data_IF_659408987222
#
_entry.id   IF_659408987222
#
_cell.length_a   1.000
_cell.length_b   1.000
_cell.length_c   1.000
_cell.angle_alpha   90.00
_cell.angle_beta   90.00
_cell.angle_gamma   90.00
#
_symmetry.space_group_name_H-M   'P 1'
#
loop_
_entity.id
_entity.type
_entity.pdbx_description
1 polymer ?
#
# COMPACT_ATOMS: atom_id res chain seq x y z
N UNK A 1 -20.98 -22.00 -1.67
CA UNK A 1 -20.85 -20.16 -1.01
C UNK A 1 -19.72 -20.13 -2.02
N UNK A 2 -18.93 -19.13 -2.50
CA UNK A 2 -17.98 -19.51 -3.07
C UNK A 2 -16.86 -19.36 -1.75
N UNK A 3 -15.73 -19.46 -2.58
CA UNK A 3 -14.61 -19.38 -1.64
C UNK A 3 -14.04 -18.12 -1.38
N UNK A 4 -13.89 -17.54 -2.12
CA UNK A 4 -13.34 -15.77 -1.93
C UNK A 4 -14.40 -15.47 -0.72
N UNK A 5 -15.72 -15.86 -0.91
CA UNK A 5 -17.04 -14.83 0.11
C UNK A 5 -16.40 -15.66 1.88
N UNK A 6 -16.08 -17.05 1.97
CA UNK A 6 -15.51 -17.31 3.11
C UNK A 6 -14.42 -16.84 3.40
N UNK A 7 -13.57 -16.47 2.56
CA UNK A 7 -12.27 -16.23 2.49
C UNK A 7 -12.25 -14.67 3.02
N UNK A 8 -12.92 -13.50 2.44
CA UNK A 8 -13.22 -12.45 2.73
C UNK A 8 -14.06 -12.40 4.04
N UNK A 9 -15.19 -13.15 4.47
CA UNK A 9 -15.60 -13.15 5.77
C UNK A 9 -14.75 -13.34 7.01
N UNK A 10 -14.07 -14.42 6.70
CA UNK A 10 -12.47 -14.66 7.84
C UNK A 10 -11.89 -13.51 7.84
N UNK A 11 -11.69 -12.65 7.01
CA UNK A 11 -10.56 -11.55 7.43
C UNK A 11 -11.61 -10.04 8.09
N UNK A 12 -12.87 -10.17 7.41
CA UNK A 12 -14.11 -9.16 7.95
C UNK A 12 -13.98 -10.22 9.71
N UNK A 13 -13.83 -10.99 10.24
CA UNK A 13 -14.07 -11.56 11.44
C UNK A 13 -13.13 -11.56 12.16
N UNK A 14 -12.08 -11.10 11.78
CA UNK A 14 -10.64 -10.84 12.72
C UNK A 14 -10.55 -9.57 13.39
N UNK A 15 -10.81 -10.01 14.82
CA UNK A 15 -10.33 -8.89 15.60
C UNK A 15 -9.06 -7.58 15.10
N UNK A 16 -8.01 -8.14 14.60
CA UNK A 16 -6.92 -7.61 14.33
C UNK A 16 -7.24 -6.52 12.97
N UNK A 17 -8.27 -7.02 12.21
CA UNK A 17 -8.49 -6.21 10.78
C UNK A 17 -9.31 -5.10 11.30
N UNK A 18 -10.18 -5.13 12.66
CA UNK A 18 -10.82 -4.19 13.29
C UNK A 18 -10.16 -3.12 13.63
N UNK A 19 -9.31 -3.64 14.42
CA UNK A 19 -8.11 -2.81 15.09
C UNK A 19 -7.30 -2.09 14.10
N UNK A 20 -6.86 -2.52 13.21
CA UNK A 20 -6.16 -1.91 12.12
C UNK A 20 -6.81 -0.91 11.36
N UNK A 21 -8.54 -1.03 11.11
CA UNK A 21 -9.60 0.11 10.88
C UNK A 21 -9.08 1.39 11.90
N UNK A 22 -9.55 0.83 13.28
CA UNK A 22 -9.69 1.96 14.23
C UNK A 22 -8.32 3.05 14.28
N UNK A 23 -7.57 2.07 14.40
CA UNK A 23 -5.81 3.11 14.11
C UNK A 23 -5.84 3.70 13.33
N UNK A 24 -6.05 2.96 11.81
CA UNK A 24 -6.39 3.74 10.74
C UNK A 24 -7.44 5.31 10.62
N UNK A 25 -8.16 5.09 11.26
CA UNK A 25 -9.26 6.37 11.33
C UNK A 25 -8.70 7.26 12.21
N UNK A 26 -8.27 6.69 13.69
CA UNK A 26 -7.80 7.54 14.29
C UNK A 26 -6.12 8.49 13.82
N UNK A 27 -5.69 7.95 13.07
CA UNK A 27 -4.47 8.49 12.48
C UNK A 27 -4.94 9.39 11.53
N UNK A 28 -5.90 8.97 10.25
CA UNK A 28 -6.57 10.11 9.66
C UNK A 28 -7.53 10.99 10.51
N UNK A 29 -8.08 10.81 11.38
CA UNK A 29 -9.26 11.67 11.90
C UNK A 29 -8.31 12.88 12.72
N UNK A 30 -7.09 12.58 12.77
CA UNK A 30 -6.21 13.53 13.52
C UNK A 30 -5.56 14.46 13.08
N UNK A 31 -4.92 14.29 11.40
CA UNK A 31 -4.80 15.19 10.81
C UNK A 31 -5.84 15.99 10.05
N UNK A 32 -7.05 15.22 9.63
CA UNK A 32 -7.94 15.80 9.38
C UNK A 32 -8.91 16.77 10.24
N UNK A 33 -8.83 16.97 11.55
CA UNK A 33 -9.15 17.87 12.39
C UNK A 33 -8.39 19.24 12.47
N UNK A 34 -7.00 18.66 12.58
CA UNK A 34 -5.88 19.88 12.59
C UNK A 34 -5.66 20.73 11.25
N UNK A 35 -6.12 20.06 10.14
CA UNK A 35 -6.11 20.20 9.24
C UNK A 35 -6.74 21.11 7.90
N UNK A 36 -8.64 21.21 8.31
CA UNK A 36 -9.37 21.45 7.90
C UNK A 36 -10.30 22.57 8.51
N UNK A 37 -9.38 23.63 9.60
CA UNK A 37 -9.62 24.21 10.17
C UNK A 37 -8.59 25.68 9.84
N UNK A 38 -8.79 26.35 8.88
CA UNK A 38 -8.32 27.48 8.99
C UNK A 38 -8.45 28.09 7.50
N UNK A 39 -9.09 29.06 7.29
CA UNK A 39 -9.21 29.40 6.13
C UNK A 39 -8.35 31.18 5.98
N UNK A 40 -7.17 30.79 6.48
CA UNK A 40 -6.06 31.39 6.98
C UNK A 40 -4.90 30.72 6.52
N UNK A 41 -4.07 31.38 5.45
CA UNK A 41 -2.25 31.21 5.59
C UNK A 41 -1.92 29.71 5.77
N UNK A 42 -2.74 28.81 6.53
CA UNK A 42 -1.58 27.98 7.20
C UNK A 42 -2.55 26.29 7.28
N UNK A 43 -3.42 26.20 6.12
CA UNK A 43 -4.04 24.81 6.17
C UNK A 43 -3.23 23.73 4.69
N UNK A 44 -3.02 22.81 5.20
CA UNK A 44 -2.44 21.90 4.30
C UNK A 44 -3.45 21.85 3.16
N UNK A 45 -2.86 21.76 1.79
CA UNK A 45 -3.65 21.66 0.83
C UNK A 45 -4.04 20.06 0.68
N UNK A 46 -5.30 19.96 0.26
CA UNK A 46 -6.02 18.70 0.01
C UNK A 46 -5.13 17.17 -0.22
N UNK A 47 -4.21 18.05 -1.26
CA UNK A 47 -3.50 17.32 -1.47
C UNK A 47 -2.79 16.27 -0.94
N UNK A 48 -1.82 17.00 0.06
CA UNK A 48 -1.20 16.45 1.32
C UNK A 48 -1.85 15.68 2.12
N UNK A 49 -2.86 15.85 2.47
CA UNK A 49 -3.74 15.16 3.29
C UNK A 49 -4.40 13.45 2.23
N UNK A 50 -4.28 14.21 1.37
CA UNK A 50 -4.95 12.29 0.68
C UNK A 50 -3.00 12.27 0.48
N UNK A 51 -2.25 12.08 0.50
CA UNK A 51 -0.97 11.86 0.23
C UNK A 51 -0.83 11.12 1.57
N UNK A 52 -0.90 11.76 2.88
CA UNK A 52 -0.56 11.41 4.26
C UNK A 52 -1.50 9.95 4.66
N UNK A 53 -2.95 10.16 3.83
CA UNK A 53 -3.62 8.98 4.12
C UNK A 53 -3.36 7.89 3.60
N UNK A 54 -2.76 7.95 2.06
CA UNK A 54 -2.25 7.17 1.29
C UNK A 54 -1.44 6.45 1.83
N UNK A 55 -0.56 6.75 2.31
CA UNK A 55 0.75 6.53 2.82
C UNK A 55 0.38 5.75 4.38
N UNK A 56 -0.53 5.80 5.17
CA UNK A 56 -0.93 5.69 6.26
C UNK A 56 -1.42 4.44 6.18
N UNK A 57 -2.79 4.48 5.38
CA UNK A 57 -3.65 3.41 4.68
C UNK A 57 -3.14 2.30 4.07
N UNK A 58 -1.72 2.89 3.06
CA UNK A 58 -0.89 1.49 2.41
C UNK A 58 -0.19 0.86 3.34
N UNK A 59 0.64 1.29 4.05
CA UNK A 59 1.48 0.35 5.78
C UNK A 59 -0.21 -0.11 6.72
N UNK A 60 -0.99 0.09 6.95
CA UNK A 60 -1.93 -0.29 7.25
C UNK A 60 -2.38 -1.62 6.42
N UNK A 61 -2.77 -1.57 5.26
CA UNK A 61 -2.98 -2.55 4.27
C UNK A 61 -1.81 -3.83 4.11
N UNK A 62 -0.33 -3.41 3.83
CA UNK A 62 0.65 -4.09 4.26
C UNK A 62 0.49 -5.07 5.74
N UNK A 63 0.18 -4.23 6.78
CA UNK A 63 -0.17 -4.91 8.07
C UNK A 63 -1.39 -5.96 8.15
N UNK A 64 -2.39 -5.86 7.25
CA UNK A 64 -3.42 -6.48 7.27
C UNK A 64 -3.08 -7.72 6.16
N UNK A 65 -2.24 -7.52 4.78
CA UNK A 65 -1.75 -8.56 4.11
C UNK A 65 -1.25 -9.46 5.02
N UNK A 66 0.14 -8.73 5.50
CA UNK A 66 1.19 -9.25 5.98
C UNK A 66 0.65 -10.41 7.31
N UNK A 67 -0.52 -10.28 7.95
CA UNK A 67 -1.24 -11.06 9.46
C UNK A 67 -2.03 -11.88 8.71
N UNK A 68 -2.41 -11.48 7.26
CA UNK A 68 -3.82 -12.49 6.73
C UNK A 68 -2.68 -13.92 6.58
N UNK A 69 -2.11 -13.63 5.88
CA UNK A 69 -1.01 -14.79 5.51
C UNK A 69 -0.15 -15.40 6.56
N UNK A 70 0.75 -14.47 7.20
CA UNK A 70 1.67 -14.68 7.73
C UNK A 70 1.15 -15.62 9.01
N UNK A 71 0.32 -15.02 9.68
CA UNK A 71 -0.70 -16.07 10.97
C UNK A 71 -0.47 -17.27 10.65
N UNK A 72 -1.21 -18.04 9.37
CA UNK A 72 -1.27 -19.21 9.46
C UNK A 72 -0.24 -20.42 8.72
N UNK A 73 0.59 -19.21 9.21
CA UNK A 73 2.49 -20.39 8.64
C UNK A 73 2.68 -20.24 10.37
N UNK A 74 2.28 -19.04 11.17
CA UNK A 74 2.87 -19.24 12.23
C UNK A 74 2.24 -20.35 13.15
N UNK A 75 1.09 -20.54 12.86
CA UNK A 75 0.38 -21.16 13.84
C UNK A 75 -0.01 -22.50 12.95
N UNK A 76 0.61 -22.76 11.98
CA UNK A 76 0.91 -24.23 11.07
C UNK A 76 -0.78 -24.68 10.47
N UNK A 77 -2.09 -23.39 10.70
CA UNK A 77 -3.12 -23.57 9.91
C UNK A 77 -3.54 -24.00 8.71
N UNK A 78 -2.71 -23.56 7.82
CA UNK A 78 -2.24 -24.08 6.58
C UNK A 78 -2.76 -25.14 6.14
N UNK A 79 -2.35 -26.21 6.99
CA UNK A 79 -1.63 -27.80 6.89
C UNK A 79 -3.69 -28.05 6.40
N UNK A 80 -4.51 -27.76 7.60
CA UNK A 80 -5.92 -28.70 8.40
C UNK A 80 -6.27 -27.50 6.95
N UNK A 81 -5.92 -26.72 6.48
CA UNK A 81 -6.96 -25.54 5.47
C UNK A 81 -6.82 -26.60 3.63
N UNK A 82 -5.63 -27.00 3.77
CA UNK A 82 -4.94 -27.72 2.28
C UNK A 82 -5.89 -29.53 2.94
N UNK A 83 -6.17 -29.79 3.60
CA UNK A 83 -6.97 -31.43 3.67
C UNK A 83 -8.35 -30.83 3.32
N UNK A 84 -8.77 -29.91 3.29
CA UNK A 84 -10.20 -29.80 3.47
C UNK A 84 -10.01 -28.81 1.32
N UNK A 85 -9.56 -28.28 0.79
CA UNK A 85 -9.36 -27.66 -0.59
C UNK A 85 -8.14 -28.70 -1.10
N UNK A 86 -8.79 -29.48 -2.12
CA UNK A 86 -7.98 -30.26 -2.77
C UNK A 86 -6.75 -29.06 -3.91
N UNK A 87 -7.00 -27.94 -4.12
CA UNK A 87 -6.32 -27.70 -5.45
C UNK A 87 -5.37 -26.35 -4.43
N UNK A 88 -3.75 -26.15 -4.43
CA UNK A 88 -3.48 -25.12 -3.91
C UNK A 88 -3.52 -23.58 -4.55
N UNK A 89 -3.22 -23.93 -5.65
CA UNK A 89 -3.61 -22.83 -6.54
C UNK A 89 -4.70 -22.29 -6.82
N UNK A 90 -6.22 -22.89 -6.47
CA UNK A 90 -7.10 -22.39 -6.12
C UNK A 90 -7.85 -21.54 -5.01
N UNK A 91 -7.28 -22.17 -4.15
CA UNK A 91 -7.32 -22.01 -2.76
C UNK A 91 -6.54 -20.22 -2.80
N UNK A 92 -5.18 -20.15 -3.37
CA UNK A 92 -3.69 -19.28 -3.26
C UNK A 92 -4.52 -17.99 -4.13
N UNK A 93 -5.49 -18.09 -5.36
CA UNK A 93 -6.34 -16.96 -5.82
C UNK A 93 -7.24 -16.38 -5.35
N UNK A 94 -7.91 -17.79 -4.36
CA UNK A 94 -9.32 -17.06 -3.94
C UNK A 94 -8.83 -16.10 -2.62
N UNK A 95 -7.40 -16.89 -1.88
CA UNK A 95 -7.15 -15.97 -0.73
C UNK A 95 -6.76 -14.33 -1.48
N UNK A 96 -5.77 -14.08 -2.34
CA UNK A 96 -4.89 -13.21 -2.71
C UNK A 96 -6.37 -12.28 -3.24
N UNK A 97 -7.29 -12.63 -3.88
CA UNK A 97 -8.73 -12.10 -4.36
C UNK A 97 -9.39 -11.62 -3.23
N UNK A 98 -9.47 -12.02 -1.86
CA UNK A 98 -10.17 -11.99 -0.90
C UNK A 98 -9.39 -10.51 -0.17
N UNK A 99 -8.00 -10.97 0.03
CA UNK A 99 -7.38 -10.11 0.56
C UNK A 99 -7.13 -8.27 0.02
N UNK A 100 -7.08 -9.01 -1.67
CA UNK A 100 -6.92 -7.27 -2.41
C UNK A 100 -7.88 -6.99 -2.34
N UNK A 101 -9.60 -7.31 -2.23
CA UNK A 101 -11.15 -6.96 -1.66
C UNK A 101 -11.05 -6.11 -0.51
N UNK A 102 -10.22 -7.11 0.49
CA UNK A 102 -10.62 -6.73 1.76
C UNK A 102 -9.23 -5.42 2.47
N UNK A 103 -8.22 -5.30 1.56
CA UNK A 103 -7.45 -3.84 1.14
C UNK A 103 -8.10 -2.67 0.01
N UNK A 104 -8.99 -3.22 -0.98
CA UNK A 104 -9.85 -1.95 -1.11
C UNK A 104 -10.34 -1.48 -0.56
N UNK A 105 -11.56 -2.39 0.37
CA UNK A 105 -12.03 -2.19 1.23
C UNK A 105 -11.80 -1.39 2.76
N UNK A 106 -10.58 -1.45 2.89
CA UNK A 106 -9.68 -0.76 4.24
C UNK A 106 -9.67 -0.01 3.82
N UNK A 107 -9.11 0.66 2.76
CA UNK A 107 -8.39 1.99 2.30
C UNK A 107 -10.31 2.81 1.77
N UNK A 108 -10.80 2.52 1.42
CA UNK A 108 -12.19 3.07 0.92
C UNK A 108 -12.70 3.58 2.80
N UNK A 109 -12.17 2.78 3.58
CA UNK A 109 -12.73 3.26 5.29
C UNK A 109 -11.82 4.53 5.22
N UNK A 110 -10.26 4.11 5.47
CA UNK A 110 -9.26 4.93 6.00
C UNK A 110 -9.42 6.22 4.98
N UNK A 111 -9.43 6.32 3.70
CA UNK A 111 -9.22 7.18 2.79
C UNK A 111 -10.68 7.84 2.66
N UNK A 112 -11.73 7.21 2.31
CA UNK A 112 -13.16 7.95 2.08
C UNK A 112 -13.67 8.72 3.44
N UNK A 113 -13.26 8.89 4.73
CA UNK A 113 -12.65 9.53 5.93
C UNK A 113 -12.87 11.18 5.68
N UNK A 114 -11.64 11.24 4.94
CA UNK A 114 -11.21 12.96 4.80
C UNK A 114 -11.88 13.05 3.26
N UNK A 115 -11.85 12.05 2.61
CA UNK A 115 -12.42 12.75 1.70
C UNK A 115 -14.19 13.00 1.66
N UNK A 116 -14.78 12.66 2.78
CA UNK A 116 -15.89 13.01 2.93
C UNK A 116 -16.48 14.18 3.40
N UNK A 117 -15.00 14.97 4.53
CA UNK A 117 -15.08 15.90 4.87
C UNK A 117 -14.57 17.28 4.42
N UNK A 118 -13.39 16.86 3.37
CA UNK A 118 -13.48 17.87 2.12
C UNK A 118 -14.42 17.62 1.58
N UNK A 119 -15.55 16.87 1.08
CA UNK A 119 -16.93 17.41 0.49
C UNK A 119 -17.77 17.82 1.05
N UNK A 120 -18.04 17.60 2.28
CA UNK A 120 -18.75 18.15 2.98
C UNK A 120 -18.48 19.55 3.76
N UNK A 121 -17.15 20.06 4.02
CA UNK A 121 -16.93 21.32 4.13
C UNK A 121 -16.71 22.33 2.89
N UNK A 122 -16.05 21.82 1.87
CA UNK A 122 -15.87 22.36 0.42
C UNK A 122 -17.34 22.58 -0.42
N UNK A 123 -18.88 22.13 -0.13
CA UNK A 123 -19.65 21.71 -1.11
C UNK A 123 -19.80 23.77 -1.26
N UNK A 124 -19.49 24.51 -0.53
CA UNK A 124 -19.50 25.82 -1.03
C UNK A 124 -18.33 26.31 -2.08
N UNK A 125 -16.94 25.24 -1.87
CA UNK A 125 -16.09 25.97 -2.75
C UNK A 125 -15.65 25.39 -3.84
N UNK A 126 -16.07 24.17 -4.24
CA UNK A 126 -16.08 22.76 -4.93
C UNK A 126 -16.73 23.51 -6.35
N UNK A 127 -17.66 24.24 -5.80
CA UNK A 127 -18.55 24.82 -7.80
C UNK A 127 -17.73 25.70 -8.53
N UNK A 128 -16.27 25.97 -7.80
CA UNK A 128 -15.95 26.96 -8.08
C UNK A 128 -14.26 26.44 -8.58
N UNK A 129 -13.68 25.22 -7.97
CA UNK A 129 -12.58 24.77 -8.32
C UNK A 129 -12.74 23.27 -9.31
N UNK A 130 -13.64 22.68 -9.18
CA UNK A 130 -13.66 21.13 -10.17
C UNK A 130 -13.82 20.25 -9.40
N UNK A 131 -14.55 19.33 -9.78
CA UNK A 131 -14.91 18.42 -8.99
C UNK A 131 -13.53 16.85 -9.42
N UNK A 132 -12.98 17.84 -10.61
CA UNK A 132 -12.39 16.34 -11.35
C UNK A 132 -11.21 15.66 -10.95
N UNK A 133 -10.12 16.34 -9.70
CA UNK A 133 -9.52 16.55 -8.89
C UNK A 133 -8.75 15.25 -8.09
N UNK A 134 -10.12 15.25 -7.10
CA UNK A 134 -10.53 13.86 -6.26
C UNK A 134 -10.69 12.63 -6.46
N UNK A 135 -11.13 12.51 -7.44
CA UNK A 135 -11.49 10.96 -8.10
C UNK A 135 -10.62 9.88 -8.67
N UNK A 136 -9.64 10.98 -9.34
CA UNK A 136 -8.47 10.11 -9.74
C UNK A 136 -6.93 9.99 -8.86
N UNK A 137 -7.63 10.84 -7.75
CA UNK A 137 -6.51 10.78 -6.47
C UNK A 137 -6.84 9.38 -5.73
N UNK A 138 -8.17 9.32 -5.44
CA UNK A 138 -9.08 8.53 -4.06
C UNK A 138 -8.61 6.92 -5.21
N UNK A 139 -8.95 7.28 -6.68
CA UNK A 139 -8.60 5.27 -7.32
C UNK A 139 -6.97 5.52 -7.00
N UNK A 140 -6.20 6.42 -7.48
CA UNK A 140 -4.58 6.14 -6.94
C UNK A 140 -4.18 5.69 -5.47
N UNK A 141 -5.13 5.99 -4.55
CA UNK A 141 -5.09 5.44 -3.35
C UNK A 141 -5.30 4.26 -3.05
N UNK A 142 -6.31 4.01 -3.63
CA UNK A 142 -7.50 2.52 -3.47
C UNK A 142 -6.11 1.72 -4.28
N UNK A 143 -5.64 2.17 -5.36
CA UNK A 143 -4.66 1.18 -5.96
C UNK A 143 -3.63 0.59 -5.30
N UNK A 144 -3.21 1.97 -4.64
CA UNK A 144 -1.78 1.47 -3.63
C UNK A 144 -1.91 1.02 -2.42
N UNK A 145 -3.59 1.06 -1.94
CA UNK A 145 -3.65 0.17 -0.54
C UNK A 145 -3.96 -1.58 -0.89
N UNK A 146 -4.20 -2.06 -2.25
CA UNK A 146 -4.56 -3.47 -2.74
C UNK A 146 -2.96 -3.62 -3.06
N UNK A 147 -2.05 -3.27 -3.90
CA UNK A 147 -1.12 -3.24 -4.21
C UNK A 147 -0.17 -3.69 -2.65
N UNK A 148 -0.45 -2.55 -1.55
CA UNK A 148 0.41 -2.72 -0.71
C UNK A 148 -0.02 -4.15 0.15
N UNK A 149 -1.39 -3.99 0.24
CA UNK A 149 -1.85 -5.14 0.53
C UNK A 149 -1.61 -6.97 0.38
N UNK A 150 -1.23 -7.03 -0.83
CA UNK A 150 -1.00 -7.80 -1.57
C UNK A 150 0.66 -8.02 -1.53
N UNK A 151 1.61 -7.07 -1.39
CA UNK A 151 3.10 -6.72 -1.32
C UNK A 151 3.33 -7.75 0.31
N UNK A 152 2.17 -6.72 1.08
CA UNK A 152 2.30 -7.64 2.40
C UNK A 152 2.18 -9.25 2.71
N UNK A 153 1.14 -9.40 1.92
CA UNK A 153 0.56 -11.24 2.14
C UNK A 153 2.08 -11.91 1.09
N UNK A 154 2.05 -11.69 -0.02
CA UNK A 154 3.17 -12.20 -0.68
C UNK A 154 4.12 -12.33 0.23
N UNK A 155 4.68 -11.24 1.01
CA UNK A 155 5.88 -11.48 1.70
C UNK A 155 5.84 -12.26 3.46
N UNK A 156 4.51 -12.54 3.64
CA UNK A 156 4.38 -13.05 4.47
C UNK A 156 4.48 -14.41 4.54
N UNK A 157 3.89 -15.04 2.63
CA UNK A 157 4.30 -16.28 1.97
C UNK A 157 6.00 -16.87 2.51
N UNK A 158 6.34 -15.21 1.82
CA UNK A 158 7.95 -15.72 1.15
C UNK A 158 9.20 -16.05 3.14
N UNK A 159 8.20 -15.55 3.66
CA UNK A 159 9.25 -15.22 4.89
C UNK A 159 8.51 -16.14 5.98
N UNK A 160 7.17 -16.74 6.17
CA UNK A 160 6.65 -17.12 7.31
C UNK A 160 6.33 -16.62 8.31
N UNK A 161 6.51 -15.40 8.16
CA UNK A 161 6.55 -14.89 9.69
C UNK A 161 6.05 -13.56 9.15
N UNK A 162 5.30 -13.03 10.79
CA UNK A 162 4.46 -11.93 10.22
C UNK A 162 5.55 -10.54 10.78
N UNK A 163 6.06 -10.91 11.60
CA UNK A 163 7.13 -9.86 11.45
C UNK A 163 8.51 -9.66 10.76
N UNK A 164 8.64 -10.70 9.83
CA UNK A 164 9.75 -9.93 8.81
C UNK A 164 8.99 -9.75 7.51
N UNK A 165 7.67 -9.81 7.42
CA UNK A 165 6.68 -9.07 5.98
C UNK A 165 6.60 -7.63 6.59
N UNK A 166 6.27 -7.19 7.79
CA UNK A 166 6.71 -5.91 8.14
C UNK A 166 7.48 -5.22 8.45
N UNK A 167 8.53 -6.00 9.36
CA UNK A 167 10.22 -5.14 9.29
C UNK A 167 10.91 -5.24 8.26
N UNK A 168 11.25 -6.06 7.36
CA UNK A 168 11.63 -5.80 5.85
C UNK A 168 11.70 -4.75 5.12
N UNK A 169 10.76 -4.53 5.11
CA UNK A 169 9.79 -3.15 4.04
C UNK A 169 9.99 -1.87 5.06
N UNK A 170 9.95 -2.06 6.35
CA UNK A 170 10.22 -0.86 7.26
C UNK A 170 11.91 -0.44 7.21
N UNK A 171 12.75 -1.67 7.31
CA UNK A 171 13.93 -1.49 7.77
C UNK A 171 14.41 -1.24 6.46
N UNK A 172 14.17 -1.30 5.11
CA UNK A 172 14.97 -0.80 3.98
C UNK A 172 14.16 0.40 3.89
N UNK A 173 13.16 1.00 4.23
CA UNK A 173 12.31 2.58 4.69
C UNK A 173 13.51 3.23 5.26
N UNK A 174 13.70 2.87 6.56
CA UNK A 174 14.98 3.75 7.48
C UNK A 174 15.89 3.46 7.04
N UNK A 175 16.49 2.41 6.19
CA UNK A 175 17.93 2.29 5.91
C UNK A 175 18.05 3.21 4.51
N UNK A 176 17.31 3.67 3.59
CA UNK A 176 17.05 4.69 2.53
C UNK A 176 16.79 5.85 3.17
N UNK A 177 16.16 6.44 4.44
CA UNK A 177 15.95 7.62 4.75
C UNK A 177 17.37 8.10 5.56
N UNK A 178 18.24 6.80 6.31
CA UNK A 178 19.79 7.11 6.67
C UNK A 178 20.59 7.33 5.81
N UNK A 179 20.59 7.27 3.99
CA UNK A 179 21.14 6.79 3.33
C UNK A 179 21.13 7.90 2.01
N UNK A 180 20.20 8.77 2.23
CA UNK A 180 19.24 9.67 1.21
C UNK A 180 20.48 10.77 0.91
N UNK A 181 21.64 11.15 1.42
CA UNK A 181 22.23 12.17 0.95
C UNK A 181 23.26 11.29 0.45
N UNK A 182 23.86 10.64 0.60
CA UNK A 182 25.12 9.31 0.51
C UNK A 182 24.23 8.91 -0.94
N UNK A 183 23.34 8.58 -1.04
CA UNK A 183 22.74 7.76 -2.62
C UNK A 183 22.89 9.07 -3.43
N UNK A 184 22.11 10.48 -2.86
CA UNK A 184 22.31 11.55 -3.52
C UNK A 184 23.41 11.69 -4.31
N UNK A 185 24.48 12.02 -3.39
CA UNK A 185 25.70 12.00 -3.59
C UNK A 185 26.45 11.11 -4.75
N UNK A 186 26.63 9.93 -4.69
CA UNK A 186 27.70 8.95 -5.24
C UNK A 186 26.24 8.01 -6.20
N UNK A 187 25.80 8.18 -6.19
CA UNK A 187 24.63 6.95 -6.89
C UNK A 187 23.17 7.34 -6.87
N UNK A 188 23.34 8.65 -7.62
CA UNK A 188 22.16 9.25 -8.12
C UNK A 188 21.13 8.46 -9.04
N UNK A 189 21.81 7.43 -9.74
CA UNK A 189 20.76 6.73 -10.82
C UNK A 189 19.83 5.27 -10.11
N UNK A 190 20.11 5.12 -8.79
CA UNK A 190 19.22 4.71 -7.64
C UNK A 190 18.37 5.14 -7.12
N UNK A 191 18.04 5.97 -7.33
CA UNK A 191 17.05 7.25 -6.78
C UNK A 191 15.78 6.66 -7.60
N UNK A 192 16.02 6.39 -8.71
CA UNK A 192 14.66 5.98 -10.07
C UNK A 192 14.53 4.88 -9.45
N UNK A 193 15.29 3.45 -9.48
CA UNK A 193 14.36 2.38 -8.93
C UNK A 193 14.03 1.98 -7.56
N UNK A 194 13.86 3.02 -6.62
CA UNK A 194 13.56 3.04 -5.27
C UNK A 194 12.00 2.93 -5.52
N UNK A 195 11.77 2.28 -4.35
CA UNK A 195 10.11 1.94 -4.56
C UNK A 195 9.31 3.08 -3.90
N UNK A 196 9.75 4.25 -2.93
CA UNK A 196 8.79 5.32 -2.63
C UNK A 196 9.22 6.49 -3.74
N UNK A 197 9.51 6.62 -4.86
CA UNK A 197 9.47 6.80 -6.34
C UNK A 197 8.23 6.69 -7.07
N UNK A 198 8.16 5.59 -7.32
CA UNK A 198 7.12 4.54 -7.54
C UNK A 198 5.75 5.14 -6.66
N UNK A 199 5.69 5.06 -5.24
CA UNK A 199 4.87 5.49 -4.51
C UNK A 199 4.07 6.62 -4.58
N UNK A 200 5.39 7.64 -4.57
CA UNK A 200 5.18 9.00 -4.70
C UNK A 200 4.56 9.32 -6.20
N UNK A 201 5.08 8.91 -7.48
CA UNK A 201 4.81 8.93 -9.00
C UNK A 201 2.82 8.78 -8.30
N UNK A 202 2.51 7.27 -7.82
CA UNK A 202 1.35 6.89 -8.14
C UNK A 202 0.28 7.39 -7.23
N UNK A 203 0.35 8.27 -6.29
CA UNK A 203 0.04 9.16 -5.34
C UNK A 203 0.00 10.67 -6.02
N UNK A 204 0.69 11.08 -6.00
CA UNK A 204 0.87 12.57 -6.98
C UNK A 204 0.67 12.43 -8.38
N UNK A 205 0.79 11.37 -9.20
CA UNK A 205 0.68 11.54 -10.82
C UNK A 205 1.83 11.84 -11.47
N UNK A 206 3.07 11.97 -10.81
CA UNK A 206 4.29 12.47 -11.63
C UNK A 206 5.45 12.89 -9.82
N UNK A 207 6.51 12.61 -10.42
CA UNK A 207 7.69 12.99 -9.11
C UNK A 207 8.43 13.25 -10.18
N UNK A 208 9.37 14.44 -9.71
CA UNK A 208 10.36 14.14 -10.42
C UNK A 208 11.40 14.00 -9.31
N UNK A 209 12.22 13.04 -9.39
CA UNK A 209 13.58 12.73 -9.30
C UNK A 209 15.08 12.95 -9.95
N UNK A 210 16.16 13.29 -9.02
CA UNK A 210 17.56 13.46 -9.70
C UNK A 210 18.18 11.68 -10.42
N UNK A 211 18.90 11.58 -11.78
CA UNK A 211 19.02 11.09 -12.10
C UNK A 211 20.36 10.58 -12.97
N UNK A 212 20.82 12.21 -12.73
CA UNK A 212 22.62 12.56 -13.50
C UNK A 212 23.20 13.52 -13.18
N UNK A 213 24.48 13.49 -12.81
CA UNK A 213 25.03 14.70 -12.82
C UNK A 213 25.34 15.41 -13.98
N UNK A 214 24.93 16.40 -14.40
CA UNK A 214 25.33 17.40 -15.32
C UNK A 214 27.28 17.12 -15.88
N UNK A 215 27.85 17.74 -16.99
CA UNK A 215 29.52 17.57 -17.39
C UNK A 215 29.95 19.20 -16.67
N UNK A 216 28.63 19.75 -16.27
CA UNK A 216 28.63 20.90 -15.37
C UNK A 216 28.52 20.76 -13.77
N UNK A 217 27.85 19.93 -13.11
CA UNK A 217 28.03 19.69 -12.03
C UNK A 217 26.85 19.71 -11.59
N UNK A 218 25.81 19.98 -12.01
CA UNK A 218 23.98 19.91 -12.29
C UNK A 218 23.44 18.74 -12.25
N UNK A 219 22.22 19.19 -10.96
CA UNK A 219 21.66 17.62 -11.08
C UNK A 219 20.91 18.15 -12.62
N UNK A 220 20.59 16.89 -13.08
CA UNK A 220 19.13 16.38 -14.03
C UNK A 220 18.07 15.80 -13.65
N UNK A 221 17.00 16.25 -13.50
CA UNK A 221 16.05 15.33 -12.85
C UNK A 221 15.11 14.92 -13.82
N UNK A 222 14.63 13.53 -13.71
CA UNK A 222 13.52 12.81 -14.46
C UNK A 222 12.30 12.90 -13.80
N UNK A 223 11.35 13.28 -14.59
CA UNK A 223 9.76 12.84 -14.18
C UNK A 223 9.25 11.53 -14.76
N UNK A 224 8.70 10.85 -13.03
CA UNK A 224 8.65 9.36 -13.37
C UNK A 224 7.02 10.01 -13.17
N UNK A 225 6.25 9.12 -14.45
CA UNK A 225 4.81 9.63 -14.82
C UNK A 225 3.96 8.49 -14.49
N UNK A 226 2.73 8.90 -13.63
CA UNK A 226 2.13 7.69 -13.32
C UNK A 226 1.82 6.44 -13.92
N UNK A 227 1.55 6.04 -15.58
CA UNK A 227 1.79 5.13 -15.96
C UNK A 227 3.05 4.45 -16.12
N UNK A 228 4.05 4.88 -15.58
CA UNK A 228 5.24 3.70 -15.49
C UNK A 228 5.34 3.77 -14.48
N UNK A 229 4.60 4.73 -13.30
CA UNK A 229 4.66 4.03 -11.59
C UNK A 229 3.80 2.93 -11.61
N UNK A 230 2.52 2.91 -12.26
CA UNK A 230 2.01 1.93 -12.05
C UNK A 230 2.62 0.44 -12.73
N UNK A 231 3.60 0.37 -14.04
CA UNK A 231 4.21 -0.30 -14.37
C UNK A 231 5.33 -1.33 -13.69
N UNK A 232 6.09 -0.09 -12.74
CA UNK A 232 7.20 -0.65 -12.19
C UNK A 232 6.60 -1.28 -11.15
N UNK A 233 5.33 -1.20 -9.87
CA UNK A 233 4.88 -1.83 -9.44
C UNK A 233 4.23 -2.30 -9.43
N UNK A 234 3.60 -2.86 -10.34
CA UNK A 234 2.39 -4.14 -11.29
C UNK A 234 3.68 -5.12 -10.99
N UNK A 235 4.74 -4.55 -11.64
CA UNK A 235 5.95 -5.77 -12.25
C UNK A 235 6.74 -6.10 -11.12
N UNK A 236 6.81 -5.31 -10.13
CA UNK A 236 7.43 -6.00 -8.21
C UNK A 236 6.71 -6.74 -8.12
N UNK A 237 4.94 -6.72 -8.25
CA UNK A 237 3.80 -7.18 -7.59
C UNK A 237 3.82 -8.52 -8.61
N UNK A 238 4.13 -8.59 -9.70
CA UNK A 238 3.46 -9.72 -10.21
C UNK A 238 5.13 -10.63 -9.90
N UNK A 239 6.20 -10.21 -9.90
CA UNK A 239 7.47 -11.08 -9.39
C UNK A 239 7.43 -11.85 -8.21
N UNK A 240 6.97 -11.08 -6.93
CA UNK A 240 6.30 -11.75 -5.83
C UNK A 240 5.41 -11.99 -5.71
N UNK A 241 4.23 -11.93 -6.66
CA UNK A 241 3.13 -12.92 -6.61
C UNK A 241 3.71 -13.98 -7.31
N UNK A 242 4.30 -14.47 -8.31
CA UNK A 242 4.84 -15.44 -9.19
C UNK A 242 5.52 -16.15 -8.09
N UNK A 243 6.84 -15.82 -7.20
CA UNK A 243 8.01 -16.44 -6.46
C UNK A 243 6.83 -17.36 -4.93
N UNK A 244 5.80 -16.27 -4.48
CA UNK A 244 4.87 -16.79 -3.86
C UNK A 244 3.99 -17.93 -4.37
N UNK A 245 3.55 -17.56 -4.99
CA UNK A 245 2.89 -18.52 -5.82
C UNK A 245 3.47 -20.17 -5.99
N UNK A 246 4.61 -19.60 -6.87
CA UNK A 246 5.72 -21.42 -6.64
C UNK A 246 6.02 -21.78 -5.64
N UNK A 247 6.60 -20.75 -4.68
CA UNK A 247 6.68 -21.40 -3.09
C UNK A 247 5.94 -21.84 -1.81
N UNK A 248 4.44 -21.73 -2.61
CA UNK A 248 3.21 -21.93 -1.55
C UNK A 248 2.51 -23.37 -2.64
N UNK A 249 3.07 -23.20 -3.83
CA UNK A 249 2.67 -24.79 -4.44
C UNK A 249 3.95 -25.98 -3.95
N UNK A 250 4.96 -25.60 -3.98
CA UNK A 250 6.14 -26.43 -3.74
C UNK A 250 6.42 -26.69 -2.45
N UNK A 251 6.38 -26.08 -1.56
CA UNK A 251 6.53 -26.23 -0.28
C UNK A 251 5.75 -27.58 0.05
N UNK A 252 6.43 -28.18 1.00
CA UNK A 252 5.92 -29.40 1.80
C UNK A 252 5.13 -28.53 2.92
N UNK A 253 4.32 -29.33 3.94
CA UNK A 253 3.52 -28.70 4.83
C UNK A 253 4.47 -29.02 5.89
N UNK A 254 5.48 -30.23 5.74
CA UNK A 254 5.94 -30.80 7.03
C UNK A 254 7.30 -30.44 7.66
N UNK A 255 7.66 -28.58 7.02
CA UNK A 255 9.00 -28.30 7.49
C UNK A 255 8.82 -26.39 8.15
#
# INVERSE_FOLDING_TARGET
>A
MSLIIAELSRILHRRATWMLVVVGLALTAIPSLFLVGTDAEGGIPADGLMLSCGLIGSFLCLCLGATYWGADFRHGTISSLLLFVPSRTRLWVARTLALALASMGMMLIVAGHPVLRILLRHATVMAASGTAGVLPMLVRVLVLGVVSGLAGGFLGIVFKNTAGAVLVPLGALMVRWLLTDVVVEHAVWMVRFLPDTYVSALLQGETTVPWRVDASGELMNITVTYPEALGGTTLLLTLLGVLSWALFRYRSVTE
#
